data_IF_011817668843
#
_entry.id   IF_011817668843
#
_cell.length_a   1.000
_cell.length_b   1.000
_cell.length_c   1.000
_cell.angle_alpha   90.00
_cell.angle_beta   90.00
_cell.angle_gamma   90.00
#
_symmetry.space_group_name_H-M   'P 1'
#
loop_
_entity.id
_entity.type
_entity.pdbx_description
1 polymer ?
#
# COMPACT_ATOMS: atom_id res chain seq x y z
N UNK A 1 8.20 15.98 7.30
CA UNK A 1 9.10 14.63 6.53
C UNK A 1 8.45 14.25 5.57
N UNK A 2 9.31 13.78 4.69
CA UNK A 2 9.01 13.08 3.37
C UNK A 2 8.74 11.53 3.77
N UNK A 3 7.50 10.93 3.76
CA UNK A 3 7.12 9.89 3.52
C UNK A 3 7.92 8.86 2.35
N UNK A 4 8.75 7.42 2.57
CA UNK A 4 9.32 6.96 1.20
C UNK A 4 8.78 5.50 1.56
N UNK A 5 8.71 4.95 0.42
CA UNK A 5 8.05 3.68 -0.24
C UNK A 5 8.82 2.52 1.01
N UNK A 6 10.19 2.86 1.09
CA UNK A 6 10.35 2.16 2.23
C UNK A 6 9.61 2.12 3.42
N UNK A 7 9.32 3.33 3.97
CA UNK A 7 8.36 3.20 5.67
C UNK A 7 7.07 3.13 5.17
N UNK A 8 6.91 3.29 3.84
CA UNK A 8 4.85 2.76 3.77
C UNK A 8 5.11 1.30 3.94
N UNK A 9 6.57 1.05 2.68
CA UNK A 9 6.38 -0.79 2.78
C UNK A 9 6.78 -1.52 4.29
N UNK A 10 7.19 -0.70 5.51
CA UNK A 10 7.59 -1.04 6.89
C UNK A 10 6.24 -1.12 7.58
N UNK A 11 5.76 -0.15 7.59
CA UNK A 11 4.16 0.14 8.29
C UNK A 11 2.81 -1.27 7.37
N UNK A 12 3.00 -1.02 6.10
CA UNK A 12 2.34 -2.33 5.36
C UNK A 12 2.29 -3.25 6.24
N UNK A 13 3.61 -3.74 6.12
CA UNK A 13 3.94 -4.88 6.46
C UNK A 13 3.98 -5.44 7.64
N UNK A 14 4.22 -4.49 9.17
CA UNK A 14 3.84 -4.93 10.27
C UNK A 14 2.60 -4.69 10.68
N UNK A 15 1.42 -4.14 9.86
CA UNK A 15 0.09 -4.27 9.76
C UNK A 15 -0.57 -5.48 9.46
N UNK A 16 -0.17 -5.86 8.07
CA UNK A 16 -0.46 -7.07 7.50
C UNK A 16 0.29 -8.32 7.97
N UNK A 17 1.26 -8.20 8.60
CA UNK A 17 1.93 -9.40 9.35
C UNK A 17 0.93 -9.93 9.58
N UNK A 18 -0.25 -9.40 10.61
CA UNK A 18 -0.90 -10.53 10.94
C UNK A 18 -2.32 -11.58 9.74
N UNK A 19 -2.34 -10.91 8.75
CA UNK A 19 -3.27 -11.72 7.54
C UNK A 19 -2.63 -12.59 6.93
N UNK A 20 -1.46 -12.65 6.33
CA UNK A 20 -0.96 -13.93 4.95
C UNK A 20 0.72 -13.63 5.04
N UNK A 21 1.69 -13.53 6.00
CA UNK A 21 3.31 -13.68 5.94
C UNK A 21 3.53 -12.32 5.43
N UNK A 22 5.10 -13.04 4.66
CA UNK A 22 6.00 -11.64 4.30
C UNK A 22 5.91 -11.21 3.35
N UNK A 23 5.13 -9.64 3.29
CA UNK A 23 5.08 -9.18 2.06
C UNK A 23 6.27 -8.73 1.44
N UNK A 24 6.86 -9.26 0.11
CA UNK A 24 8.07 -8.60 -0.55
C UNK A 24 6.94 -7.35 -1.51
N UNK A 25 8.19 -6.42 -1.82
CA UNK A 25 7.87 -5.22 -2.86
C UNK A 25 7.79 -5.98 -4.41
N UNK A 26 8.74 -7.11 -4.60
CA UNK A 26 8.10 -7.34 -6.07
C UNK A 26 6.43 -8.48 -5.73
N UNK A 27 6.17 -8.93 -4.80
CA UNK A 27 5.13 -9.59 -5.06
C UNK A 27 3.72 -8.82 -5.54
N UNK A 28 3.25 -9.77 -6.45
CA UNK A 28 2.13 -8.89 -7.30
C UNK A 28 0.88 -8.97 -6.14
N UNK A 29 0.03 -8.10 -6.20
CA UNK A 29 -1.08 -7.88 -5.23
C UNK A 29 -2.35 -8.96 -5.34
N UNK A 30 -2.23 -9.59 -6.77
CA UNK A 30 -2.95 -10.46 -7.29
C UNK A 30 -2.44 -12.21 -7.26
N UNK A 31 -1.08 -12.18 -6.47
CA UNK A 31 -0.68 -13.50 -5.83
C UNK A 31 -0.55 -13.75 -4.12
N UNK A 32 -0.05 -12.25 -3.59
CA UNK A 32 -0.61 -12.26 -2.33
C UNK A 32 -1.77 -12.65 -1.94
N UNK A 33 -1.74 -13.82 -1.31
CA UNK A 33 -2.86 -14.48 -0.75
C UNK A 33 -4.27 -13.63 -0.22
N UNK A 34 -4.20 -12.20 -0.65
CA UNK A 34 -5.09 -11.06 0.12
C UNK A 34 -6.40 -11.34 -0.88
N UNK A 35 -7.72 -11.97 0.13
CA UNK A 35 -8.90 -11.88 -0.42
C UNK A 35 -9.25 -10.41 -0.64
N UNK A 36 -10.27 -9.85 -1.22
CA UNK A 36 -11.08 -8.26 -1.40
C UNK A 36 -11.71 -7.97 -0.06
N UNK A 37 -11.57 -8.57 1.34
CA UNK A 37 -11.56 -8.29 2.57
C UNK A 37 -10.21 -7.77 2.63
N UNK A 38 -8.73 -8.27 2.77
CA UNK A 38 -7.81 -8.08 3.01
C UNK A 38 -7.18 -7.16 2.22
N UNK A 39 -7.63 -6.54 0.99
CA UNK A 39 -7.33 -6.21 0.24
C UNK A 39 -8.00 -4.35 0.75
N UNK A 40 -9.34 -4.82 0.97
CA UNK A 40 -10.39 -3.65 0.97
C UNK A 40 -9.23 -3.14 3.11
N UNK A 41 -8.92 -4.23 3.99
CA UNK A 41 -8.60 -3.64 5.33
C UNK A 41 -6.33 -2.74 4.65
N UNK A 42 -6.46 -3.39 3.78
CA UNK A 42 -4.91 -2.59 3.06
C UNK A 42 -5.30 -1.29 2.64
N UNK A 43 -6.50 -1.15 1.83
CA UNK A 43 -6.53 0.47 1.56
C UNK A 43 -7.20 1.24 2.60
N UNK A 44 -7.99 0.28 3.51
CA UNK A 44 -8.04 1.47 4.80
C UNK A 44 -6.96 1.53 5.83
N UNK A 45 -6.22 0.68 5.54
CA UNK A 45 -4.56 1.63 6.25
C UNK A 45 -3.96 2.59 5.64
N UNK A 46 -3.80 2.41 4.35
CA UNK A 46 -3.12 3.48 3.63
C UNK A 46 -3.97 4.76 3.96
N UNK A 47 -5.27 4.80 3.80
CA UNK A 47 -5.93 5.72 4.14
C UNK A 47 -6.16 6.79 5.47
N UNK A 48 -6.26 5.94 6.98
CA UNK A 48 -5.86 6.05 8.01
C UNK A 48 -4.20 6.27 8.17
N UNK A 49 -3.18 5.47 7.33
CA UNK A 49 -1.80 6.59 7.68
C UNK A 49 -1.39 7.53 7.03
N UNK A 50 -2.02 7.50 5.97
CA UNK A 50 -1.29 8.78 5.31
C UNK A 50 -2.51 9.82 4.40
N UNK A 51 -3.85 9.49 4.90
CA UNK A 51 -4.86 10.04 4.20
C UNK A 51 -4.92 10.24 2.27
N UNK A 52 -4.68 9.16 2.14
CA UNK A 52 -4.78 8.75 0.42
C UNK A 52 -5.33 7.90 0.12
N UNK A 53 -6.03 8.57 -0.84
CA UNK A 53 -7.46 7.40 -1.70
C UNK A 53 -7.38 7.19 -3.44
N UNK A 54 -7.35 6.47 -3.36
CA UNK A 54 -6.98 5.77 -4.76
C UNK A 54 -8.69 5.70 -5.42
N UNK A 55 -8.54 6.04 -6.67
CA UNK A 55 -9.51 6.04 -7.64
C UNK A 55 -9.63 4.62 -8.12
N UNK A 56 -10.73 3.88 -8.68
CA UNK A 56 -10.66 2.54 -9.22
C UNK A 56 -9.33 2.28 -10.19
N UNK A 57 -9.56 3.59 -10.98
CA UNK A 57 -8.64 3.41 -12.40
C UNK A 57 -7.10 3.65 -11.90
N UNK A 58 -6.48 4.32 -10.55
CA UNK A 58 -4.89 3.87 -10.05
C UNK A 58 -5.26 2.38 -9.23
N UNK A 59 -6.63 1.89 -8.87
CA UNK A 59 -5.94 0.42 -7.73
C UNK A 59 -5.57 -0.29 -9.16
N UNK A 60 -6.12 -0.11 -10.07
CA UNK A 60 -5.91 -1.12 -11.36
C UNK A 60 -4.56 -0.97 -12.27
N UNK A 61 -4.02 0.32 -11.74
CA UNK A 61 -2.99 0.16 -12.68
C UNK A 61 -1.56 -0.52 -11.56
N UNK A 62 -2.01 -0.55 -10.47
CA UNK A 62 -1.09 -0.97 -9.29
C UNK A 62 -1.07 -2.19 -9.20
N UNK A 63 0.05 -3.30 -9.77
CA UNK A 63 0.56 -4.48 -10.28
C UNK A 63 1.27 -5.19 -8.76
N UNK A 64 1.77 -4.57 -7.96
CA UNK A 64 2.60 -5.17 -7.27
C UNK A 64 2.51 -3.86 -5.95
N UNK A 65 3.38 -4.88 -4.79
CA UNK A 65 3.51 -4.34 -3.44
C UNK A 65 4.27 -2.88 -3.21
N UNK A 66 5.22 -2.81 -4.52
CA UNK A 66 6.29 -1.82 -4.78
C UNK A 66 5.88 -0.67 -5.13
N UNK A 67 4.97 -1.14 -6.38
CA UNK A 67 4.51 0.39 -6.81
C UNK A 67 3.53 0.97 -6.43
N UNK A 68 2.72 -0.21 -5.14
CA UNK A 68 1.68 0.23 -3.78
C UNK A 68 2.16 1.27 -3.12
N UNK A 69 3.37 1.03 -2.89
CA UNK A 69 4.37 1.80 -1.82
C UNK A 69 4.90 3.08 -2.14
N UNK A 70 5.34 2.67 -3.40
CA UNK A 70 5.72 3.97 -4.40
C UNK A 70 4.89 5.00 -4.67
N UNK A 71 3.38 4.79 -5.18
CA UNK A 71 2.15 5.32 -5.24
C UNK A 71 2.07 6.79 -3.90
N UNK A 72 2.05 5.55 -2.84
CA UNK A 72 1.22 6.34 -1.93
C UNK A 72 2.26 7.29 -1.26
N UNK A 73 3.67 6.52 -1.20
CA UNK A 73 4.72 7.57 -0.75
C UNK A 73 4.81 9.21 -2.08
N UNK A 74 4.82 8.65 -3.22
CA UNK A 74 4.68 10.56 -4.02
C UNK A 74 3.51 11.22 -3.90
N UNK A 75 2.19 10.52 -3.66
CA UNK A 75 1.06 11.09 -3.41
C UNK A 75 1.31 12.18 -1.33
N UNK A 76 1.77 11.31 -1.14
CA UNK A 76 2.51 11.74 0.61
C UNK A 76 2.79 13.27 0.43
N UNK A 77 3.67 13.03 -0.60
CA UNK A 77 5.09 14.13 -0.56
C UNK A 77 4.37 15.23 -1.32
N UNK A 78 3.16 15.05 -2.45
CA UNK A 78 2.47 15.86 -3.31
C UNK A 78 1.73 16.46 -2.25
N UNK A 79 0.71 16.24 -1.47
CA UNK A 79 -0.23 16.47 -0.51
C UNK A 79 0.64 17.46 0.53
N UNK A 80 1.99 17.54 0.96
CA UNK A 80 2.47 18.11 2.04
C UNK A 80 3.27 19.46 0.93
N UNK A 81 3.17 19.79 -0.02
CA UNK A 81 4.09 20.73 -1.01
C UNK A 81 2.92 21.64 -0.81
#
# INVERSE_FOLDING_TARGET
MSVTAHDVHQALAARLSFLNGPLSAASPLAQTQLDSLDLLELLMVIDELYAVRFSPEELRSVTTVGELTQWVAARTSEANS
#
